data_IF_742941383632
#
_entry.id   IF_742941383632
#
_cell.length_a   1.000
_cell.length_b   1.000
_cell.length_c   1.000
_cell.angle_alpha   90.00
_cell.angle_beta   90.00
_cell.angle_gamma   90.00
#
_symmetry.space_group_name_H-M   'P 1'
#
loop_
_entity.id
_entity.type
_entity.pdbx_description
1 polymer ?
2 polymer ?
3 non-polymer ?
4 non-polymer ?
5 water ?
#
loop_
_entity_poly.entity_id
_entity_poly.type
_entity_poly.pdbx_seq_one_letter_code
_entity_poly.pdbx_strand_id
1 'polyribonucleotide' 'CCUGAUUGGUGAGGG' ?
#
# COMPACT_ATOMS: atom_id res chain seq x y z
N UNK D 2 -2.17 14.80 -4.14
CA UNK D 2 -0.70 14.72 -4.38
C UNK D 2 -0.40 14.68 -5.86
N UNK D 3 0.68 15.33 -6.25
CA UNK D 3 1.08 15.38 -7.65
C UNK D 3 1.44 14.00 -8.19
N UNK D 4 1.92 13.11 -7.33
CA UNK D 4 2.31 11.78 -7.80
C UNK D 4 1.11 10.88 -8.13
N UNK D 5 -0.10 11.33 -7.77
CA UNK D 5 -1.31 10.55 -8.08
C UNK D 5 -1.76 11.00 -9.47
N UNK D 6 -1.39 10.23 -10.49
CA UNK D 6 -1.69 10.55 -11.88
C UNK D 6 -3.14 10.40 -12.36
N UNK D 7 -3.94 9.62 -11.64
CA UNK D 7 -5.33 9.43 -12.04
C UNK D 7 -6.20 8.99 -10.87
N UNK D 8 -7.50 9.20 -11.01
CA UNK D 8 -8.44 8.86 -9.96
C UNK D 8 -8.89 7.40 -10.03
N UNK D 9 -8.82 6.72 -8.89
CA UNK D 9 -9.23 5.33 -8.82
C UNK D 9 -10.49 5.26 -7.96
N UNK D 10 -11.60 4.80 -8.54
CA UNK D 10 -12.87 4.70 -7.80
C UNK D 10 -12.70 3.86 -6.54
N UNK D 11 -13.42 4.21 -5.49
CA UNK D 11 -13.35 3.49 -4.23
C UNK D 11 -13.59 1.99 -4.40
N UNK D 12 -14.50 1.63 -5.30
CA UNK D 12 -14.81 0.22 -5.55
C UNK D 12 -13.60 -0.53 -6.09
N UNK D 13 -12.81 0.14 -6.92
CA UNK D 13 -11.63 -0.49 -7.49
C UNK D 13 -10.50 -0.49 -6.45
N UNK D 14 -10.46 0.54 -5.62
CA UNK D 14 -9.44 0.60 -4.57
C UNK D 14 -9.62 -0.64 -3.70
N UNK D 15 -10.88 -0.98 -3.44
CA UNK D 15 -11.20 -2.15 -2.63
C UNK D 15 -10.63 -3.40 -3.32
N UNK D 16 -10.75 -3.46 -4.64
CA UNK D 16 -10.22 -4.60 -5.40
C UNK D 16 -8.69 -4.65 -5.34
N UNK D 17 -8.05 -3.48 -5.31
CA UNK D 17 -6.60 -3.43 -5.22
C UNK D 17 -6.14 -3.95 -3.86
N UNK D 18 -6.82 -3.52 -2.81
CA UNK D 18 -6.46 -3.96 -1.46
C UNK D 18 -6.69 -5.47 -1.34
N UNK D 19 -7.75 -5.95 -1.99
CA UNK D 19 -8.07 -7.37 -1.97
C UNK D 19 -6.95 -8.15 -2.67
N UNK D 20 -6.47 -7.61 -3.79
CA UNK D 20 -5.41 -8.27 -4.54
C UNK D 20 -4.16 -8.38 -3.69
N UNK D 21 -3.85 -7.34 -2.92
CA UNK D 21 -2.69 -7.37 -2.05
C UNK D 21 -2.85 -8.47 -1.00
N UNK D 22 -4.02 -8.53 -0.39
CA UNK D 22 -4.30 -9.52 0.65
C UNK D 22 -4.25 -10.97 0.15
N UNK D 23 -4.60 -11.18 -1.11
CA UNK D 23 -4.61 -12.52 -1.67
C UNK D 23 -3.31 -12.91 -2.37
N UNK D 24 -2.43 -11.94 -2.59
CA UNK D 24 -1.17 -12.18 -3.27
C UNK D 24 -0.33 -13.23 -2.54
N UNK D 25 0.41 -14.03 -3.31
CA UNK D 25 1.26 -15.08 -2.76
C UNK D 25 2.61 -14.53 -2.29
N UNK D 26 3.11 -13.51 -2.99
CA UNK D 26 4.37 -12.88 -2.62
C UNK D 26 4.29 -11.39 -2.95
N UNK D 27 4.60 -10.55 -1.97
CA UNK D 27 4.56 -9.11 -2.18
C UNK D 27 5.79 -8.49 -1.54
N UNK D 28 6.01 -7.21 -1.82
CA UNK D 28 7.08 -6.44 -1.22
C UNK D 28 6.34 -5.25 -0.62
N UNK D 29 6.64 -4.92 0.62
CA UNK D 29 5.97 -3.81 1.28
C UNK D 29 6.98 -2.78 1.76
N UNK D 30 6.72 -1.51 1.43
CA UNK D 30 7.63 -0.46 1.83
C UNK D 30 8.36 0.11 0.63
N UNK D 31 8.62 1.41 0.66
CA UNK D 31 9.27 2.08 -0.45
C UNK D 31 10.60 1.47 -0.90
N UNK D 32 11.42 1.00 0.02
CA UNK D 32 12.70 0.44 -0.38
C UNK D 32 12.54 -0.89 -1.12
N UNK D 33 11.76 -1.81 -0.55
CA UNK D 33 11.55 -3.11 -1.19
C UNK D 33 10.76 -2.98 -2.49
N UNK D 34 9.81 -2.06 -2.54
CA UNK D 34 9.01 -1.87 -3.74
C UNK D 34 9.91 -1.34 -4.85
N UNK D 35 10.75 -0.36 -4.52
CA UNK D 35 11.65 0.21 -5.51
C UNK D 35 12.64 -0.83 -6.00
N UNK D 36 13.18 -1.64 -5.08
CA UNK D 36 14.12 -2.68 -5.46
C UNK D 36 13.44 -3.69 -6.40
N UNK D 37 12.19 -4.04 -6.10
CA UNK D 37 11.45 -5.00 -6.92
C UNK D 37 11.23 -4.47 -8.34
N UNK D 38 10.84 -3.20 -8.45
CA UNK D 38 10.61 -2.59 -9.75
C UNK D 38 11.91 -2.51 -10.55
N UNK D 39 13.00 -2.17 -9.87
CA UNK D 39 14.30 -2.07 -10.55
C UNK D 39 14.80 -3.45 -10.98
N UNK D 40 14.44 -4.49 -10.22
CA UNK D 40 14.85 -5.85 -10.55
C UNK D 40 13.92 -6.44 -11.60
N UNK D 41 12.83 -5.72 -11.87
CA UNK D 41 11.86 -6.16 -12.87
C UNK D 41 10.93 -7.30 -12.46
N UNK D 42 10.76 -7.51 -11.16
CA UNK D 42 9.91 -8.60 -10.70
C UNK D 42 8.51 -8.18 -10.23
N UNK D 43 8.24 -6.88 -10.23
CA UNK D 43 6.93 -6.41 -9.80
C UNK D 43 5.92 -6.51 -10.93
N UNK D 44 4.71 -7.01 -10.62
CA UNK D 44 3.65 -7.14 -11.62
C UNK D 44 2.65 -6.00 -11.51
N UNK D 45 2.51 -5.48 -10.30
CA UNK D 45 1.59 -4.37 -10.05
C UNK D 45 2.06 -3.63 -8.80
N UNK D 46 2.13 -2.31 -8.90
CA UNK D 46 2.55 -1.49 -7.76
C UNK D 46 1.39 -0.65 -7.28
N UNK D 47 1.09 -0.73 -5.98
CA UNK D 47 0.01 0.03 -5.40
C UNK D 47 0.62 1.10 -4.50
N UNK D 48 0.24 2.35 -4.73
CA UNK D 48 0.78 3.48 -3.98
C UNK D 48 -0.30 4.18 -3.18
N UNK D 49 -0.02 4.43 -1.90
CA UNK D 49 -0.96 5.13 -1.03
C UNK D 49 -1.01 6.60 -1.45
N UNK D 50 -2.18 7.22 -1.36
CA UNK D 50 -2.34 8.62 -1.76
C UNK D 50 -1.99 9.63 -0.69
N UNK D 51 -1.87 9.19 0.56
CA UNK D 51 -1.58 10.10 1.66
C UNK D 51 -0.17 10.07 2.24
N UNK D 52 0.82 9.82 1.39
CA UNK D 52 2.21 9.78 1.83
C UNK D 52 2.77 11.21 1.88
N UNK D 53 3.36 11.56 3.01
CA UNK D 53 3.96 12.89 3.20
C UNK D 53 5.21 12.73 4.05
N UNK D 54 6.36 13.25 3.59
CA UNK D 54 6.62 13.97 2.34
C UNK D 54 6.30 13.13 1.13
N UNK D 55 5.68 13.74 0.12
CA UNK D 55 5.33 13.02 -1.09
C UNK D 55 6.56 12.45 -1.78
N UNK D 56 7.71 13.08 -1.55
CA UNK D 56 8.96 12.63 -2.17
C UNK D 56 9.32 11.16 -1.90
N UNK D 57 8.80 10.60 -0.83
CA UNK D 57 9.10 9.20 -0.50
C UNK D 57 8.65 8.24 -1.61
N UNK D 58 7.49 8.49 -2.20
CA UNK D 58 6.98 7.61 -3.28
C UNK D 58 6.80 8.29 -4.64
N UNK D 59 7.08 9.59 -4.72
CA UNK D 59 6.88 10.33 -5.98
C UNK D 59 7.62 9.76 -7.19
N UNK D 60 8.70 9.05 -6.96
CA UNK D 60 9.46 8.47 -8.07
C UNK D 60 8.80 7.23 -8.67
N UNK D 61 7.93 6.57 -7.90
CA UNK D 61 7.30 5.34 -8.37
C UNK D 61 6.48 5.40 -9.66
N UNK D 62 5.57 6.38 -9.79
CA UNK D 62 4.80 6.42 -11.04
C UNK D 62 5.71 6.51 -12.28
N UNK D 63 6.70 7.38 -12.20
CA UNK D 63 7.64 7.57 -13.30
C UNK D 63 8.45 6.30 -13.56
N UNK D 64 8.99 5.71 -12.49
CA UNK D 64 9.77 4.50 -12.62
C UNK D 64 8.97 3.36 -13.25
N UNK D 65 7.74 3.16 -12.77
CA UNK D 65 6.88 2.12 -13.31
C UNK D 65 6.60 2.36 -14.79
N UNK D 66 6.27 3.60 -15.12
CA UNK D 66 6.01 3.98 -16.52
C UNK D 66 7.19 3.61 -17.40
N UNK D 67 8.39 3.85 -16.91
CA UNK D 67 9.61 3.54 -17.65
C UNK D 67 9.79 2.03 -17.81
N UNK D 68 9.46 1.28 -16.76
CA UNK D 68 9.60 -0.17 -16.78
C UNK D 68 8.41 -0.89 -17.42
N UNK D 69 7.36 -0.13 -17.73
CA UNK D 69 6.18 -0.74 -18.32
C UNK D 69 5.40 -1.56 -17.31
N UNK D 70 5.61 -1.25 -16.03
CA UNK D 70 4.94 -1.96 -14.94
C UNK D 70 3.67 -1.20 -14.54
N UNK D 71 2.54 -1.93 -14.42
CA UNK D 71 1.25 -1.33 -14.04
C UNK D 71 1.27 -0.82 -12.60
N UNK D 72 0.61 0.31 -12.36
CA UNK D 72 0.54 0.89 -11.03
C UNK D 72 -0.81 1.56 -10.82
N UNK D 73 -1.25 1.61 -9.56
CA UNK D 73 -2.53 2.22 -9.19
C UNK D 73 -2.43 2.78 -7.78
N UNK D 74 -3.53 3.31 -7.28
CA UNK D 74 -3.55 3.93 -5.96
C UNK D 74 -4.68 3.53 -5.03
N UNK D 75 -4.43 3.72 -3.74
CA UNK D 75 -5.43 3.49 -2.70
C UNK D 75 -5.30 4.73 -1.82
N UNK D 76 -6.42 5.18 -1.27
CA UNK D 76 -6.43 6.39 -0.47
C UNK D 76 -5.59 6.41 0.81
N UNK D 77 -5.58 5.30 1.54
CA UNK D 77 -4.89 5.24 2.83
C UNK D 77 -3.70 4.30 2.97
N UNK D 78 -2.57 4.85 3.42
CA UNK D 78 -1.37 4.05 3.63
C UNK D 78 -1.65 3.07 4.79
N UNK D 79 -2.52 3.47 5.71
CA UNK D 79 -2.85 2.60 6.83
C UNK D 79 -3.59 1.38 6.28
N UNK D 80 -4.56 1.62 5.40
CA UNK D 80 -5.32 0.53 4.79
C UNK D 80 -4.42 -0.39 3.97
N UNK D 81 -3.50 0.21 3.23
CA UNK D 81 -2.59 -0.55 2.39
C UNK D 81 -1.68 -1.42 3.24
N UNK D 82 -1.22 -0.88 4.36
CA UNK D 82 -0.36 -1.65 5.23
C UNK D 82 -1.12 -2.85 5.79
N UNK D 83 -2.36 -2.61 6.19
CA UNK D 83 -3.20 -3.68 6.74
C UNK D 83 -3.43 -4.78 5.70
N UNK D 84 -3.70 -4.39 4.46
CA UNK D 84 -3.92 -5.36 3.38
C UNK D 84 -2.67 -6.20 3.18
N UNK D 85 -1.51 -5.57 3.38
CA UNK D 85 -0.22 -6.23 3.21
C UNK D 85 0.15 -7.08 4.42
N UNK D 86 -0.76 -7.17 5.38
CA UNK D 86 -0.52 -7.99 6.57
C UNK D 86 0.25 -7.32 7.69
N UNK D 87 0.37 -6.01 7.66
CA UNK D 87 1.09 -5.29 8.70
C UNK D 87 0.13 -4.67 9.71
N UNK D 88 0.68 -4.26 10.85
CA UNK D 88 -0.09 -3.62 11.89
C UNK D 88 0.08 -2.11 11.73
N UNK D 89 0.95 -1.73 10.79
CA UNK D 89 1.24 -0.31 10.53
C UNK D 89 1.02 0.04 9.07
N UNK D 90 1.26 1.30 8.72
CA UNK D 90 1.08 1.74 7.34
C UNK D 90 2.19 1.29 6.40
N UNK D 91 1.90 1.41 5.11
CA UNK D 91 2.84 1.08 4.04
C UNK D 91 2.59 2.12 2.96
N UNK D 92 3.63 2.85 2.58
CA UNK D 92 3.49 3.87 1.55
C UNK D 92 3.19 3.23 0.19
N UNK D 93 3.65 2.00 0.01
CA UNK D 93 3.50 1.32 -1.26
C UNK D 93 3.71 -0.18 -1.11
N UNK D 94 3.17 -0.93 -2.07
CA UNK D 94 3.28 -2.38 -2.08
C UNK D 94 3.46 -2.82 -3.53
N UNK D 95 4.22 -3.88 -3.73
CA UNK D 95 4.44 -4.44 -5.06
C UNK D 95 3.98 -5.89 -5.02
N UNK D 96 3.11 -6.27 -5.96
CA UNK D 96 2.67 -7.66 -6.02
C UNK D 96 3.67 -8.36 -6.92
N UNK D 97 4.33 -9.39 -6.39
CA UNK D 97 5.32 -10.13 -7.15
C UNK D 97 4.66 -11.38 -7.74
N UNK D 98 3.87 -12.06 -6.92
CA UNK D 98 3.16 -13.25 -7.36
C UNK D 98 1.73 -13.07 -6.88
N UNK D 99 0.81 -12.88 -7.82
CA UNK D 99 -0.59 -12.67 -7.47
C UNK D 99 -1.21 -13.99 -7.02
N UNK D 100 -2.39 -13.91 -6.39
CA UNK D 100 -3.06 -15.11 -5.94
C UNK D 100 -3.78 -15.82 -7.07
N UNK D 101 -4.31 -15.05 -8.02
CA UNK D 101 -5.03 -15.62 -9.17
C UNK D 101 -4.72 -14.80 -10.43
N UNK D 102 -4.12 -15.45 -11.41
CA UNK D 102 -3.73 -14.79 -12.66
C UNK D 102 -4.84 -14.04 -13.36
N UNK D 103 -5.99 -14.67 -13.55
CA UNK D 103 -7.11 -14.04 -14.23
C UNK D 103 -7.60 -12.79 -13.51
N UNK D 104 -7.73 -12.88 -12.18
CA UNK D 104 -8.19 -11.73 -11.40
C UNK D 104 -7.22 -10.56 -11.58
N UNK D 105 -5.92 -10.84 -11.57
CA UNK D 105 -4.93 -9.79 -11.72
C UNK D 105 -5.03 -9.13 -13.10
N UNK D 106 -5.14 -9.96 -14.14
CA UNK D 106 -5.22 -9.43 -15.50
C UNK D 106 -6.44 -8.52 -15.67
N UNK D 107 -7.56 -8.93 -15.11
CA UNK D 107 -8.78 -8.13 -15.22
C UNK D 107 -8.62 -6.81 -14.47
N UNK D 108 -8.02 -6.87 -13.29
CA UNK D 108 -7.81 -5.68 -12.47
C UNK D 108 -6.85 -4.71 -13.16
N UNK D 109 -5.78 -5.25 -13.75
CA UNK D 109 -4.81 -4.42 -14.44
C UNK D 109 -5.45 -3.71 -15.64
N UNK D 110 -6.36 -4.41 -16.31
CA UNK D 110 -7.05 -3.84 -17.46
C UNK D 110 -7.97 -2.70 -17.02
N UNK D 111 -8.63 -2.88 -15.88
CA UNK D 111 -9.53 -1.87 -15.35
C UNK D 111 -8.72 -0.61 -15.01
N UNK D 112 -7.50 -0.83 -14.51
CA UNK D 112 -6.63 0.28 -14.15
C UNK D 112 -6.13 1.00 -15.41
N UNK D 113 -5.76 0.23 -16.43
CA UNK D 113 -5.28 0.82 -17.69
C UNK D 113 -6.33 1.71 -18.34
N UNK D 114 -7.60 1.45 -18.03
CA UNK D 114 -8.69 2.24 -18.58
C UNK D 114 -8.77 3.57 -17.83
N UNK D 115 -8.67 3.50 -16.50
CA UNK D 115 -8.72 4.69 -15.66
C UNK D 115 -7.53 5.56 -16.00
N UNK D 116 -6.51 4.93 -16.58
CA UNK D 116 -5.27 5.59 -16.96
C UNK D 116 -5.43 6.39 -18.25
N UNK E 7 -29.05 39.32 -8.41
CA UNK E 7 -30.52 39.45 -8.13
C UNK E 7 -30.78 39.41 -6.63
N UNK E 8 -31.99 39.76 -6.23
CA UNK E 8 -32.37 39.78 -4.82
C UNK E 8 -33.20 38.56 -4.43
N UNK E 9 -32.82 37.94 -3.32
CA UNK E 9 -33.51 36.76 -2.81
C UNK E 9 -34.32 37.11 -1.56
N UNK E 10 -35.55 36.57 -1.44
CA UNK E 10 -36.40 36.85 -0.28
C UNK E 10 -35.88 36.22 1.00
N UNK E 11 -36.00 36.96 2.10
CA UNK E 11 -35.54 36.49 3.41
C UNK E 11 -36.02 35.07 3.70
N UNK E 12 -37.21 34.74 3.23
CA UNK E 12 -37.77 33.41 3.44
C UNK E 12 -36.88 32.35 2.79
N UNK E 13 -36.40 32.64 1.59
CA UNK E 13 -35.54 31.72 0.87
C UNK E 13 -34.12 31.70 1.46
N UNK E 14 -33.62 32.87 1.83
CA UNK E 14 -32.29 32.97 2.42
C UNK E 14 -32.22 32.07 3.65
N UNK E 15 -33.24 32.15 4.50
CA UNK E 15 -33.29 31.34 5.70
C UNK E 15 -33.19 29.87 5.29
N UNK E 16 -33.81 29.54 4.17
CA UNK E 16 -33.80 28.17 3.65
C UNK E 16 -32.42 27.81 3.12
N UNK E 17 -31.73 28.80 2.55
CA UNK E 17 -30.38 28.61 2.03
C UNK E 17 -29.44 28.34 3.19
N UNK E 18 -29.54 29.16 4.23
CA UNK E 18 -28.70 29.00 5.41
C UNK E 18 -29.00 27.65 6.08
N UNK E 19 -30.28 27.29 6.11
CA UNK E 19 -30.68 26.02 6.70
C UNK E 19 -30.14 24.87 5.87
N UNK E 20 -30.09 25.06 4.56
CA UNK E 20 -29.58 24.05 3.65
C UNK E 20 -28.11 23.76 3.89
N UNK E 21 -27.34 24.81 4.17
CA UNK E 21 -25.92 24.67 4.42
C UNK E 21 -25.69 23.96 5.76
N UNK E 22 -26.53 24.26 6.74
CA UNK E 22 -26.41 23.67 8.06
C UNK E 22 -26.62 22.16 8.08
N UNK E 23 -27.56 21.67 7.27
CA UNK E 23 -27.84 20.23 7.26
C UNK E 23 -27.04 19.45 6.23
N UNK E 24 -26.36 20.16 5.34
CA UNK E 24 -25.56 19.51 4.31
C UNK E 24 -24.56 18.52 4.92
N UNK E 25 -24.33 17.42 4.22
CA UNK E 25 -23.40 16.39 4.68
C UNK E 25 -21.95 16.83 4.47
N UNK E 26 -21.70 17.49 3.34
CA UNK E 26 -20.36 17.96 3.02
C UNK E 26 -20.42 19.30 2.30
N UNK E 27 -19.55 20.24 2.71
CA UNK E 27 -19.53 21.55 2.09
C UNK E 27 -18.12 22.10 1.99
N UNK E 28 -17.99 23.22 1.31
CA UNK E 28 -16.71 23.91 1.17
C UNK E 28 -16.95 25.32 1.66
N UNK E 29 -16.03 25.82 2.48
CA UNK E 29 -16.14 27.15 3.05
C UNK E 29 -14.95 27.99 2.64
N UNK E 30 -15.22 29.17 2.09
CA UNK E 30 -14.14 30.05 1.67
C UNK E 30 -14.05 30.22 0.17
N UNK E 31 -13.70 31.43 -0.26
CA UNK E 31 -13.59 31.74 -1.69
C UNK E 31 -12.68 30.78 -2.46
N UNK E 32 -11.53 30.43 -1.88
CA UNK E 32 -10.59 29.54 -2.54
C UNK E 32 -11.17 28.14 -2.79
N UNK E 33 -11.73 27.55 -1.75
CA UNK E 33 -12.30 26.21 -1.85
C UNK E 33 -13.59 26.18 -2.66
N UNK E 34 -14.39 27.23 -2.54
CA UNK E 34 -15.64 27.29 -3.28
C UNK E 34 -15.31 27.37 -4.77
N UNK E 35 -14.37 28.24 -5.14
CA UNK E 35 -13.99 28.39 -6.53
C UNK E 35 -13.49 27.06 -7.10
N UNK E 36 -12.71 26.32 -6.30
CA UNK E 36 -12.20 25.03 -6.74
C UNK E 36 -13.34 24.02 -6.92
N UNK E 37 -14.31 24.07 -6.01
CA UNK E 37 -15.45 23.18 -6.07
C UNK E 37 -16.24 23.42 -7.35
N UNK E 38 -16.32 24.68 -7.76
CA UNK E 38 -17.05 25.03 -8.98
C UNK E 38 -16.24 24.64 -10.22
N UNK E 39 -14.94 24.91 -10.19
CA UNK E 39 -14.07 24.58 -11.30
C UNK E 39 -14.01 23.07 -11.53
N UNK E 40 -14.18 22.31 -10.45
CA UNK E 40 -14.15 20.85 -10.53
C UNK E 40 -15.54 20.30 -10.78
N UNK E 41 -16.54 21.16 -10.67
CA UNK E 41 -17.91 20.75 -10.90
C UNK E 41 -18.53 19.88 -9.83
N UNK E 42 -17.91 19.84 -8.65
CA UNK E 42 -18.44 19.03 -7.56
C UNK E 42 -19.41 19.83 -6.70
N UNK E 43 -19.57 21.11 -7.01
CA UNK E 43 -20.46 21.97 -6.26
C UNK E 43 -21.88 21.86 -6.82
N UNK E 44 -22.83 21.56 -5.94
CA UNK E 44 -24.23 21.43 -6.36
C UNK E 44 -24.93 22.78 -6.24
N UNK E 45 -24.63 23.50 -5.16
CA UNK E 45 -25.23 24.81 -4.93
C UNK E 45 -24.22 25.74 -4.28
N UNK E 46 -24.14 26.98 -4.78
CA UNK E 46 -23.22 27.97 -4.24
C UNK E 46 -23.96 29.13 -3.60
N UNK E 47 -23.65 29.40 -2.34
CA UNK E 47 -24.26 30.50 -1.61
C UNK E 47 -23.23 31.61 -1.45
N UNK E 48 -23.60 32.83 -1.80
CA UNK E 48 -22.69 33.97 -1.73
C UNK E 48 -23.21 35.08 -0.83
N UNK E 49 -22.34 35.63 0.01
CA UNK E 49 -22.71 36.70 0.93
C UNK E 49 -22.77 38.04 0.18
N UNK E 50 -23.74 38.88 0.55
CA UNK E 50 -23.93 40.17 -0.10
C UNK E 50 -23.09 41.30 0.49
N UNK E 51 -22.62 41.12 1.71
CA UNK E 51 -21.84 42.17 2.36
C UNK E 51 -20.32 41.94 2.35
N UNK E 52 -19.84 41.24 1.34
CA UNK E 52 -18.40 40.98 1.22
C UNK E 52 -17.71 42.26 0.74
N UNK E 53 -16.74 42.72 1.51
CA UNK E 53 -16.00 43.94 1.15
C UNK E 53 -14.50 43.70 1.34
N UNK E 54 -13.71 43.85 0.26
CA UNK E 54 -14.13 44.23 -1.10
C UNK E 54 -14.96 43.15 -1.79
N UNK E 55 -15.99 43.56 -2.52
CA UNK E 55 -16.83 42.62 -3.23
C UNK E 55 -16.04 41.85 -4.29
N UNK E 56 -14.89 42.40 -4.69
CA UNK E 56 -14.05 41.75 -5.69
C UNK E 56 -13.71 40.31 -5.33
N UNK E 57 -13.67 40.00 -4.03
CA UNK E 57 -13.35 38.66 -3.57
C UNK E 57 -14.26 37.59 -4.16
N UNK E 58 -15.55 37.90 -4.30
CA UNK E 58 -16.49 36.93 -4.84
C UNK E 58 -17.18 37.37 -6.13
N UNK E 59 -16.73 38.48 -6.70
CA UNK E 59 -17.34 39.00 -7.93
C UNK E 59 -17.25 38.05 -9.13
N UNK E 60 -16.33 37.09 -9.08
CA UNK E 60 -16.13 36.15 -10.17
C UNK E 60 -17.04 34.92 -10.10
N UNK E 61 -17.59 34.65 -8.93
CA UNK E 61 -18.43 33.46 -8.74
C UNK E 61 -19.68 33.35 -9.61
N UNK E 62 -20.50 34.41 -9.68
CA UNK E 62 -21.70 34.31 -10.51
C UNK E 62 -21.40 33.89 -11.94
N UNK E 63 -20.40 34.53 -12.54
CA UNK E 63 -20.01 34.22 -13.92
C UNK E 63 -19.49 32.79 -14.08
N UNK E 64 -18.69 32.34 -13.11
CA UNK E 64 -18.13 30.99 -13.14
C UNK E 64 -19.19 29.91 -13.01
N UNK E 65 -20.14 30.12 -12.09
CA UNK E 65 -21.19 29.15 -11.87
C UNK E 65 -22.04 28.95 -13.12
N UNK E 66 -22.53 30.05 -13.69
CA UNK E 66 -23.34 29.98 -14.90
C UNK E 66 -22.58 29.24 -15.98
N UNK E 67 -21.29 29.55 -16.12
CA UNK E 67 -20.45 28.91 -17.12
C UNK E 67 -20.37 27.40 -16.90
N UNK E 68 -20.35 27.00 -15.64
CA UNK E 68 -20.28 25.57 -15.30
C UNK E 68 -21.67 24.99 -15.08
N UNK E 69 -22.69 25.85 -15.20
CA UNK E 69 -24.05 25.41 -15.02
C UNK E 69 -24.32 24.94 -13.60
N UNK E 70 -24.00 25.80 -12.63
CA UNK E 70 -24.20 25.49 -11.23
C UNK E 70 -25.06 26.55 -10.56
N UNK E 71 -26.06 26.12 -9.79
CA UNK E 71 -26.98 27.03 -9.07
C UNK E 71 -26.28 27.87 -8.03
N UNK E 72 -26.74 29.11 -7.85
CA UNK E 72 -26.14 30.00 -6.86
C UNK E 72 -27.11 31.09 -6.43
N UNK E 73 -27.03 31.46 -5.16
CA UNK E 73 -27.90 32.50 -4.60
C UNK E 73 -27.11 33.33 -3.60
N UNK E 74 -27.71 34.40 -3.12
CA UNK E 74 -27.04 35.28 -2.16
C UNK E 74 -27.74 35.34 -0.81
N UNK E 75 -26.97 35.64 0.23
CA UNK E 75 -27.50 35.80 1.57
C UNK E 75 -26.97 37.13 2.10
N UNK E 76 -27.77 37.80 2.92
CA UNK E 76 -27.40 39.10 3.44
C UNK E 76 -26.13 39.19 4.28
N UNK E 77 -25.90 38.20 5.15
CA UNK E 77 -24.73 38.24 6.03
C UNK E 77 -23.67 37.17 5.84
N UNK E 78 -22.42 37.62 5.70
CA UNK E 78 -21.29 36.71 5.55
C UNK E 78 -21.06 36.10 6.92
N UNK E 79 -21.45 36.84 7.95
CA UNK E 79 -21.31 36.38 9.32
C UNK E 79 -22.32 35.27 9.54
N UNK E 80 -23.52 35.45 8.99
CA UNK E 80 -24.57 34.46 9.10
C UNK E 80 -24.21 33.22 8.28
N UNK E 81 -23.65 33.45 7.09
CA UNK E 81 -23.26 32.36 6.21
C UNK E 81 -22.16 31.51 6.86
N UNK E 82 -21.22 32.18 7.53
CA UNK E 82 -20.14 31.46 8.18
C UNK E 82 -20.65 30.59 9.32
N UNK E 83 -21.60 31.12 10.09
CA UNK E 83 -22.15 30.37 11.22
C UNK E 83 -22.89 29.13 10.73
N UNK E 84 -23.64 29.29 9.64
CA UNK E 84 -24.39 28.18 9.06
C UNK E 84 -23.44 27.12 8.54
N UNK E 85 -22.19 27.51 8.31
CA UNK E 85 -21.17 26.60 7.80
C UNK E 85 -20.39 25.94 8.92
N UNK E 86 -20.78 26.22 10.16
CA UNK E 86 -20.11 25.63 11.30
C UNK E 86 -18.88 26.39 11.77
N UNK E 87 -18.70 27.60 11.27
CA UNK E 87 -17.55 28.41 11.67
C UNK E 87 -17.90 29.44 12.73
N UNK E 88 -16.89 29.91 13.44
CA UNK E 88 -17.06 30.92 14.47
C UNK E 88 -16.78 32.28 13.84
N UNK E 89 -16.39 32.24 12.57
CA UNK E 89 -16.07 33.46 11.83
C UNK E 89 -16.91 33.53 10.56
N UNK E 90 -16.74 34.61 9.80
CA UNK E 90 -17.50 34.80 8.58
C UNK E 90 -16.98 33.97 7.40
N UNK E 91 -17.83 33.86 6.39
CA UNK E 91 -17.52 33.14 5.15
C UNK E 91 -18.14 33.93 4.01
N UNK E 92 -17.34 34.28 3.02
CA UNK E 92 -17.81 35.05 1.88
C UNK E 92 -18.70 34.20 0.97
N UNK E 93 -18.48 32.90 1.01
CA UNK E 93 -19.24 31.98 0.17
C UNK E 93 -19.10 30.54 0.64
N UNK E 94 -20.04 29.71 0.25
CA UNK E 94 -20.04 28.30 0.61
C UNK E 94 -20.61 27.48 -0.53
N UNK E 95 -20.15 26.25 -0.66
CA UNK E 95 -20.61 25.36 -1.71
C UNK E 95 -21.06 24.04 -1.09
N UNK E 96 -22.31 23.67 -1.33
CA UNK E 96 -22.84 22.42 -0.81
C UNK E 96 -22.37 21.31 -1.74
N UNK E 97 -21.64 20.34 -1.19
CA UNK E 97 -21.15 19.22 -1.98
C UNK E 97 -22.06 18.01 -1.83
N UNK E 98 -22.60 17.84 -0.63
CA UNK E 98 -23.52 16.73 -0.32
C UNK E 98 -24.67 17.26 0.52
N UNK E 99 -25.82 17.44 -0.12
CA UNK E 99 -27.00 17.95 0.57
C UNK E 99 -27.43 17.08 1.74
N UNK E 100 -28.33 17.61 2.57
CA UNK E 100 -28.83 16.87 3.71
C UNK E 100 -30.11 16.15 3.32
N UNK E 101 -30.93 16.81 2.51
CA UNK E 101 -32.19 16.25 2.03
C UNK E 101 -32.34 16.56 0.55
N UNK E 102 -31.88 15.63 -0.30
CA UNK E 102 -31.92 15.79 -1.75
C UNK E 102 -33.18 16.48 -2.28
N UNK E 103 -34.34 16.04 -1.80
CA UNK E 103 -35.61 16.62 -2.22
C UNK E 103 -35.65 18.13 -2.03
N UNK E 104 -35.45 18.57 -0.79
CA UNK E 104 -35.47 19.99 -0.47
C UNK E 104 -34.53 20.81 -1.34
N UNK E 105 -33.33 20.27 -1.58
CA UNK E 105 -32.34 20.95 -2.40
C UNK E 105 -32.88 21.21 -3.80
N UNK E 106 -33.31 20.14 -4.46
CA UNK E 106 -33.85 20.24 -5.82
C UNK E 106 -34.91 21.33 -5.88
N UNK E 107 -35.72 21.41 -4.83
CA UNK E 107 -36.78 22.41 -4.74
C UNK E 107 -36.19 23.81 -4.56
N UNK E 108 -35.30 23.93 -3.57
CA UNK E 108 -34.66 25.21 -3.27
C UNK E 108 -33.95 25.74 -4.51
N UNK E 109 -33.32 24.84 -5.26
CA UNK E 109 -32.61 25.22 -6.47
C UNK E 109 -33.58 25.78 -7.50
N UNK E 110 -34.73 25.12 -7.64
CA UNK E 110 -35.75 25.55 -8.59
C UNK E 110 -36.25 26.96 -8.25
N UNK E 111 -36.55 27.18 -6.97
CA UNK E 111 -37.03 28.48 -6.52
C UNK E 111 -36.02 29.58 -6.83
N UNK E 112 -34.73 29.25 -6.73
CA UNK E 112 -33.67 30.21 -7.02
C UNK E 112 -33.58 30.45 -8.52
N UNK E 113 -33.58 29.36 -9.29
CA UNK E 113 -33.50 29.46 -10.75
C UNK E 113 -34.62 30.34 -11.30
N UNK E 114 -35.69 30.48 -10.52
CA UNK E 114 -36.83 31.31 -10.92
C UNK E 114 -36.39 32.76 -11.04
N UNK E 115 -35.56 33.20 -10.10
CA UNK E 115 -35.06 34.57 -10.08
C UNK E 115 -33.96 34.77 -11.12
N UNK F 5 26.85 -39.63 4.56
CA UNK F 5 27.50 -38.96 5.73
C UNK F 5 29.02 -39.05 5.61
N UNK F 6 29.66 -37.94 5.25
CA UNK F 6 31.10 -37.89 5.09
C UNK F 6 31.85 -37.95 6.41
N UNK F 7 31.21 -37.47 7.48
CA UNK F 7 31.83 -37.46 8.80
C UNK F 7 30.79 -37.48 9.92
N UNK F 8 31.21 -37.85 11.12
CA UNK F 8 30.32 -37.91 12.27
C UNK F 8 30.36 -36.62 13.06
N UNK F 9 29.20 -36.19 13.54
CA UNK F 9 29.09 -34.97 14.32
C UNK F 9 28.56 -35.31 15.72
N UNK F 10 29.26 -34.86 16.76
CA UNK F 10 28.88 -35.10 18.17
C UNK F 10 27.48 -34.56 18.48
N UNK F 11 26.72 -35.32 19.25
CA UNK F 11 25.36 -34.94 19.62
C UNK F 11 25.29 -33.51 20.14
N UNK F 12 26.32 -33.09 20.88
CA UNK F 12 26.38 -31.75 21.43
C UNK F 12 26.46 -30.70 20.32
N UNK F 13 27.26 -30.99 19.29
CA UNK F 13 27.41 -30.08 18.17
C UNK F 13 26.19 -30.12 17.26
N UNK F 14 25.50 -31.25 17.24
CA UNK F 14 24.29 -31.38 16.43
C UNK F 14 23.23 -30.47 17.05
N UNK F 15 23.27 -30.35 18.37
CA UNK F 15 22.32 -29.50 19.08
C UNK F 15 22.57 -28.05 18.72
N UNK F 16 23.85 -27.69 18.59
CA UNK F 16 24.20 -26.32 18.23
C UNK F 16 23.81 -26.03 16.79
N UNK F 17 23.85 -27.04 15.95
CA UNK F 17 23.48 -26.88 14.55
C UNK F 17 21.98 -26.60 14.47
N UNK F 18 21.21 -27.35 15.24
CA UNK F 18 19.76 -27.19 15.27
C UNK F 18 19.36 -25.83 15.85
N UNK F 19 20.13 -25.35 16.83
CA UNK F 19 19.83 -24.06 17.43
C UNK F 19 20.21 -22.92 16.49
N UNK F 20 21.25 -23.14 15.68
CA UNK F 20 21.67 -22.12 14.74
C UNK F 20 20.56 -21.94 13.71
N UNK F 21 19.89 -23.05 13.38
CA UNK F 21 18.79 -23.01 12.42
C UNK F 21 17.60 -22.24 13.01
N UNK F 22 17.25 -22.57 14.24
CA UNK F 22 16.12 -21.93 14.90
C UNK F 22 16.32 -20.44 15.13
N UNK F 23 17.57 -20.03 15.27
CA UNK F 23 17.92 -18.62 15.52
C UNK F 23 18.14 -17.81 14.24
N UNK F 24 18.33 -18.49 13.12
CA UNK F 24 18.57 -17.82 11.85
C UNK F 24 17.48 -16.85 11.44
N UNK F 25 17.88 -15.78 10.75
CA UNK F 25 16.94 -14.75 10.29
C UNK F 25 16.33 -15.12 8.95
N UNK F 26 17.06 -15.89 8.16
CA UNK F 26 16.58 -16.33 6.86
C UNK F 26 17.20 -17.68 6.52
N UNK F 27 16.35 -18.66 6.22
CA UNK F 27 16.83 -19.98 5.87
C UNK F 27 16.04 -20.51 4.70
N UNK F 28 16.51 -21.62 4.15
CA UNK F 28 15.85 -22.31 3.04
C UNK F 28 15.63 -23.71 3.58
N UNK F 29 14.41 -24.23 3.42
CA UNK F 29 14.07 -25.56 3.91
C UNK F 29 13.68 -26.45 2.73
N UNK F 30 14.26 -27.65 2.68
CA UNK F 30 13.93 -28.57 1.59
C UNK F 30 15.06 -28.71 0.59
N UNK F 31 15.19 -29.90 0.02
CA UNK F 31 16.25 -30.19 -0.96
C UNK F 31 16.34 -29.24 -2.15
N UNK F 32 15.19 -28.87 -2.73
CA UNK F 32 15.21 -27.99 -3.88
C UNK F 32 15.68 -26.59 -3.52
N UNK F 33 15.13 -26.02 -2.45
CA UNK F 33 15.52 -24.67 -2.04
C UNK F 33 16.96 -24.61 -1.51
N UNK F 34 17.40 -25.68 -0.84
CA UNK F 34 18.77 -25.72 -0.33
C UNK F 34 19.71 -25.79 -1.52
N UNK F 35 19.39 -26.65 -2.49
CA UNK F 35 20.22 -26.78 -3.68
C UNK F 35 20.26 -25.48 -4.48
N UNK F 36 19.11 -24.83 -4.64
CA UNK F 36 19.08 -23.57 -5.38
C UNK F 36 19.95 -22.52 -4.70
N UNK F 37 19.91 -22.50 -3.36
CA UNK F 37 20.68 -21.53 -2.59
C UNK F 37 22.18 -21.74 -2.76
N UNK F 38 22.62 -22.99 -2.70
CA UNK F 38 24.04 -23.31 -2.85
C UNK F 38 24.48 -22.91 -4.26
N UNK F 39 23.67 -23.25 -5.26
CA UNK F 39 23.98 -22.92 -6.64
C UNK F 39 24.13 -21.41 -6.82
N UNK F 40 23.28 -20.64 -6.15
CA UNK F 40 23.32 -19.19 -6.25
C UNK F 40 24.41 -18.60 -5.35
N UNK F 41 25.01 -19.45 -4.52
CA UNK F 41 26.07 -19.00 -3.64
C UNK F 41 25.66 -18.14 -2.47
N UNK F 42 24.43 -18.27 -1.99
CA UNK F 42 23.97 -17.46 -0.87
C UNK F 42 23.88 -18.24 0.44
N UNK F 43 24.17 -19.53 0.40
CA UNK F 43 24.11 -20.35 1.60
C UNK F 43 25.41 -20.21 2.38
N UNK F 44 25.32 -20.03 3.69
CA UNK F 44 26.49 -19.89 4.54
C UNK F 44 26.83 -21.20 5.23
N UNK F 45 25.82 -22.03 5.40
CA UNK F 45 25.99 -23.34 6.04
C UNK F 45 24.82 -24.25 5.69
N UNK F 46 25.13 -25.48 5.29
CA UNK F 46 24.10 -26.45 4.94
C UNK F 46 24.06 -27.58 5.97
N UNK F 47 22.86 -27.88 6.46
CA UNK F 47 22.68 -28.94 7.44
C UNK F 47 21.87 -30.05 6.78
N UNK F 48 22.40 -31.27 6.82
CA UNK F 48 21.77 -32.43 6.20
C UNK F 48 21.35 -33.49 7.22
N UNK F 49 20.12 -34.00 7.11
CA UNK F 49 19.65 -35.02 8.02
C UNK F 49 20.29 -36.35 7.61
N UNK F 50 20.57 -37.21 8.58
CA UNK F 50 21.22 -38.50 8.30
C UNK F 50 20.25 -39.63 8.01
N UNK F 51 18.97 -39.45 8.31
CA UNK F 51 18.01 -40.52 8.08
C UNK F 51 17.10 -40.34 6.87
N UNK F 52 17.60 -39.66 5.85
CA UNK F 52 16.83 -39.45 4.62
C UNK F 52 16.81 -40.72 3.78
N UNK F 53 15.62 -41.15 3.38
CA UNK F 53 15.44 -42.35 2.57
C UNK F 53 14.38 -42.09 1.52
N UNK F 54 14.73 -42.21 0.22
CA UNK F 54 16.03 -42.59 -0.36
C UNK F 54 17.12 -41.58 -0.07
N UNK F 55 18.32 -42.07 0.27
CA UNK F 55 19.45 -41.17 0.55
C UNK F 55 19.83 -40.36 -0.68
N UNK F 56 19.41 -40.83 -1.85
CA UNK F 56 19.69 -40.15 -3.12
C UNK F 56 19.19 -38.70 -3.13
N UNK F 57 18.17 -38.41 -2.34
CA UNK F 57 17.60 -37.06 -2.31
C UNK F 57 18.62 -35.98 -1.93
N UNK F 58 19.50 -36.29 -0.98
CA UNK F 58 20.50 -35.32 -0.53
C UNK F 58 21.95 -35.76 -0.79
N UNK F 59 22.12 -36.88 -1.50
CA UNK F 59 23.45 -37.40 -1.77
C UNK F 59 24.38 -36.42 -2.49
N UNK F 60 23.80 -35.53 -3.28
CA UNK F 60 24.56 -34.55 -4.06
C UNK F 60 25.10 -33.36 -3.26
N UNK F 61 24.47 -33.04 -2.13
CA UNK F 61 24.85 -31.89 -1.32
C UNK F 61 26.30 -31.82 -0.84
N UNK F 62 26.81 -32.90 -0.24
CA UNK F 62 28.20 -32.86 0.25
C UNK F 62 29.19 -32.47 -0.84
N UNK F 63 29.01 -33.01 -2.04
CA UNK F 63 29.90 -32.70 -3.16
C UNK F 63 29.68 -31.28 -3.66
N UNK F 64 28.42 -30.88 -3.75
CA UNK F 64 28.07 -29.54 -4.24
C UNK F 64 28.62 -28.44 -3.34
N UNK F 65 28.51 -28.64 -2.03
CA UNK F 65 29.00 -27.65 -1.08
C UNK F 65 30.53 -27.55 -1.14
N UNK F 66 31.18 -28.69 -1.23
CA UNK F 66 32.63 -28.75 -1.29
C UNK F 66 33.11 -28.01 -2.54
N UNK F 67 32.39 -28.21 -3.65
CA UNK F 67 32.72 -27.57 -4.91
C UNK F 67 32.48 -26.06 -4.86
N UNK F 68 31.65 -25.63 -3.93
CA UNK F 68 31.33 -24.21 -3.79
C UNK F 68 32.04 -23.61 -2.59
N UNK F 69 32.68 -24.45 -1.80
CA UNK F 69 33.39 -23.97 -0.62
C UNK F 69 32.44 -23.58 0.50
N UNK F 70 31.28 -24.21 0.55
CA UNK F 70 30.29 -23.92 1.58
C UNK F 70 30.29 -24.98 2.67
N UNK F 71 30.33 -24.56 3.93
CA UNK F 71 30.33 -25.46 5.10
C UNK F 71 29.03 -26.27 5.22
N UNK F 72 29.17 -27.54 5.60
CA UNK F 72 28.01 -28.40 5.76
C UNK F 72 28.23 -29.39 6.90
N UNK F 73 27.14 -29.82 7.53
CA UNK F 73 27.22 -30.77 8.63
C UNK F 73 25.95 -31.61 8.64
N UNK F 74 25.89 -32.57 9.55
CA UNK F 74 24.73 -33.44 9.62
C UNK F 74 24.09 -33.47 11.00
N UNK F 75 22.81 -33.86 11.01
CA UNK F 75 22.05 -34.01 12.23
C UNK F 75 21.32 -35.34 12.07
N UNK F 76 21.14 -36.04 13.18
CA UNK F 76 20.50 -37.34 13.19
C UNK F 76 19.16 -37.49 12.46
N UNK F 77 18.18 -36.64 12.79
CA UNK F 77 16.88 -36.79 12.17
C UNK F 77 16.32 -35.63 11.37
N UNK F 78 15.61 -35.98 10.31
CA UNK F 78 14.98 -35.02 9.43
C UNK F 78 13.78 -34.41 10.18
N UNK F 79 13.24 -35.16 11.13
CA UNK F 79 12.11 -34.68 11.92
C UNK F 79 12.58 -33.52 12.80
N UNK F 80 13.75 -33.68 13.44
CA UNK F 80 14.28 -32.64 14.29
C UNK F 80 14.70 -31.42 13.48
N UNK F 81 15.30 -31.67 12.32
CA UNK F 81 15.74 -30.59 11.46
C UNK F 81 14.55 -29.77 10.99
N UNK F 82 13.46 -30.45 10.64
CA UNK F 82 12.27 -29.75 10.20
C UNK F 82 11.68 -28.89 11.30
N UNK F 83 11.67 -29.43 12.53
CA UNK F 83 11.14 -28.70 13.68
C UNK F 83 11.98 -27.45 13.92
N UNK F 84 13.29 -27.61 13.87
CA UNK F 84 14.20 -26.49 14.08
C UNK F 84 13.93 -25.40 13.04
N UNK F 85 13.63 -25.82 11.80
CA UNK F 85 13.36 -24.87 10.73
C UNK F 85 11.97 -24.25 10.84
N UNK F 86 11.25 -24.61 11.90
CA UNK F 86 9.92 -24.04 12.11
C UNK F 86 8.76 -24.78 11.47
N UNK F 87 9.01 -25.95 10.92
CA UNK F 87 7.97 -26.74 10.27
C UNK F 87 7.38 -27.77 11.24
N UNK F 88 6.22 -28.30 10.86
CA UNK F 88 5.56 -29.33 11.65
C UNK F 88 5.88 -30.68 11.03
N UNK F 89 6.64 -30.66 9.94
CA UNK F 89 7.04 -31.88 9.23
C UNK F 89 8.56 -31.97 9.14
N UNK F 90 9.04 -33.04 8.50
CA UNK F 90 10.48 -33.24 8.35
C UNK F 90 11.07 -32.37 7.25
N UNK F 91 12.39 -32.24 7.27
CA UNK F 91 13.15 -31.50 6.28
C UNK F 91 14.43 -32.30 6.10
N UNK F 92 14.73 -32.68 4.86
CA UNK F 92 15.93 -33.45 4.56
C UNK F 92 17.19 -32.61 4.72
N UNK F 93 17.05 -31.32 4.49
CA UNK F 93 18.17 -30.41 4.57
C UNK F 93 17.70 -28.97 4.74
N UNK F 94 18.59 -28.14 5.29
CA UNK F 94 18.30 -26.73 5.53
C UNK F 94 19.56 -25.94 5.24
N UNK F 95 19.38 -24.72 4.73
CA UNK F 95 20.51 -23.85 4.43
C UNK F 95 20.32 -22.54 5.16
N UNK F 96 21.35 -22.11 5.89
CA UNK F 96 21.27 -20.85 6.59
C UNK F 96 21.76 -19.76 5.63
N UNK F 97 20.90 -18.78 5.38
CA UNK F 97 21.23 -17.69 4.49
C UNK F 97 21.68 -16.49 5.31
N UNK F 98 20.98 -16.26 6.42
CA UNK F 98 21.29 -15.16 7.32
C UNK F 98 21.13 -15.67 8.75
N UNK F 99 22.23 -15.86 9.46
CA UNK F 99 22.18 -16.36 10.83
C UNK F 99 21.77 -15.25 11.76
N UNK F 100 21.43 -15.63 12.99
CA UNK F 100 21.02 -14.65 13.98
C UNK F 100 22.20 -14.01 14.67
N UNK F 101 23.32 -14.73 14.74
CA UNK F 101 24.53 -14.22 15.39
C UNK F 101 25.77 -14.59 14.59
N UNK F 102 26.45 -13.59 14.04
CA UNK F 102 27.64 -13.81 13.24
C UNK F 102 28.72 -14.57 13.98
N UNK F 103 29.09 -14.08 15.16
CA UNK F 103 30.13 -14.72 15.97
C UNK F 103 29.85 -16.20 16.21
N UNK F 104 28.63 -16.52 16.62
CA UNK F 104 28.27 -17.91 16.88
C UNK F 104 28.42 -18.79 15.65
N UNK F 105 27.95 -18.31 14.49
CA UNK F 105 28.05 -19.09 13.27
C UNK F 105 29.52 -19.39 12.96
N UNK F 106 30.35 -18.35 13.00
CA UNK F 106 31.78 -18.49 12.73
C UNK F 106 32.40 -19.53 13.65
N UNK F 107 31.98 -19.51 14.91
CA UNK F 107 32.49 -20.46 15.91
C UNK F 107 32.02 -21.88 15.62
N UNK F 108 30.77 -22.02 15.23
CA UNK F 108 30.20 -23.32 14.91
C UNK F 108 30.80 -23.91 13.66
N UNK F 109 30.96 -23.06 12.63
CA UNK F 109 31.54 -23.50 11.38
C UNK F 109 32.95 -24.03 11.61
N UNK F 110 33.65 -23.40 12.56
CA UNK F 110 35.00 -23.82 12.89
C UNK F 110 34.97 -25.22 13.50
N UNK F 111 34.14 -25.41 14.52
CA UNK F 111 34.02 -26.69 15.19
C UNK F 111 33.71 -27.81 14.20
N UNK F 112 32.86 -27.51 13.23
CA UNK F 112 32.49 -28.50 12.22
C UNK F 112 33.62 -28.76 11.24
N UNK F 113 34.30 -27.70 10.82
CA UNK F 113 35.39 -27.84 9.86
C UNK F 113 36.57 -28.64 10.38
N UNK F 114 36.66 -28.81 11.70
CA UNK F 114 37.74 -29.58 12.28
C UNK F 114 37.29 -31.03 12.42
N UNK F 115 35.98 -31.25 12.48
CA UNK F 115 35.43 -32.59 12.60
C UNK F 115 35.52 -33.29 11.25
N UNK F 116 35.69 -32.50 10.20
CA UNK F 116 35.81 -33.05 8.85
C UNK F 116 37.27 -33.36 8.53
X LIG G 1 -1.41 4.82 16.11
X LIG H 1 0.13 3.07 19.19
X LIG I 1 18.60 -0.89 9.05
X LIG J 1 -15.41 40.00 16.53
X LIG K 1 -12.78 38.50 19.01
X LIG L 1 -7.38 41.88 3.54
X LIG M 1 -1.93 19.48 9.78
X LIG N 1 2.90 -38.45 11.47
X LIG O 1 -0.69 -37.08 10.88
X LIG P 1 4.70 -27.77 -7.68
X LIG Q 1 8.53 -40.02 -3.16
#
# INVERSE_FOLDING_TARGET
>D
MAVYVKFKVPEEIQKELLDAVAKAQKIKKGANEVTKAVERGIAKLVIIAEDVKPEEVVAHLPYLCEEKGIPYAYVASKQDLGKAAGLEVAASSVAIINEGDAEELKVLIEKVNVLKQ
>E
MAVYVKFKVPEEIQKELLDAVAKAQKIKKGANEVTKAVERGIAKLVIIAEDVKPEEVVAHLPYLCEEKGIPYAYVASKQDLGKAAGLEVAASSVAIINEGDAEELKVLIEKVNVLKQ
>F
MAVYVKFKVPEEIQKELLDAVAKAQKIKKGANEVTKAVERGIAKLVIIAEDVKPEEVVAHLPYLCEEKGIPYAYVASKQDLGKAAGLEVAASSVAIINEGDAEELKVLIEKVNVLKQ
>G hetero
1 CA CA
>H hetero
1 CA CA
>I hetero
1 CA CA
>J hetero
1 CA CA
>K hetero
1 CA CA
>L hetero
1 CA CA
>M hetero
1 K K
>N hetero
1 CA CA
>O hetero
1 CA CA
>P hetero
1 CA CA
>Q hetero
1 CA CA
#
